data_IF_594048743908
#
_entry.id   IF_594048743908
#
_cell.length_a   1.000
_cell.length_b   1.000
_cell.length_c   1.000
_cell.angle_alpha   90.00
_cell.angle_beta   90.00
_cell.angle_gamma   90.00
#
_symmetry.space_group_name_H-M   'P 1'
#
loop_
_entity.id
_entity.type
_entity.pdbx_description
1 polymer ?
#
# COMPACT_ATOMS: atom_id res chain seq x y z
N UNK A 1 -5.82 20.75 -5.86
CA UNK A 1 -6.75 20.33 -5.21
C UNK A 1 -5.78 20.07 -3.58
N UNK A 2 -4.41 19.73 -2.63
CA UNK A 2 -3.73 20.35 -1.81
C UNK A 2 -4.28 21.98 -1.41
N UNK A 3 -3.80 22.80 -1.91
CA UNK A 3 -4.66 24.43 -1.67
C UNK A 3 -5.49 24.18 -1.36
N UNK A 4 -6.65 23.88 -1.94
CA UNK A 4 -8.28 23.49 -1.09
C UNK A 4 -8.23 22.99 0.39
N UNK A 5 -7.92 21.80 0.34
CA UNK A 5 -7.61 20.90 1.47
C UNK A 5 -7.46 21.55 2.31
N UNK A 6 -6.33 22.16 2.09
CA UNK A 6 -5.40 23.60 3.18
C UNK A 6 -6.03 24.46 4.14
N UNK A 7 -6.82 25.07 2.52
CA UNK A 7 -8.09 25.70 3.49
C UNK A 7 -8.98 25.92 3.87
N UNK A 8 -9.55 24.32 3.99
CA UNK A 8 -10.83 24.19 4.65
C UNK A 8 -10.69 23.03 5.33
N UNK A 9 -9.58 22.69 5.79
CA UNK A 9 -9.38 21.60 6.94
C UNK A 9 -8.96 22.58 8.16
N UNK A 10 -9.90 22.39 9.54
CA UNK A 10 -9.47 22.72 10.92
C UNK A 10 -8.21 21.65 11.77
N UNK A 11 -7.84 20.83 11.00
CA UNK A 11 -7.11 19.77 11.62
C UNK A 11 -5.54 20.25 11.00
N UNK A 12 -4.65 19.97 12.34
CA UNK A 12 -3.18 20.07 12.37
C UNK A 12 -2.28 19.30 11.09
N UNK A 13 -1.90 20.04 10.18
CA UNK A 13 -1.25 19.27 8.99
C UNK A 13 0.07 19.23 9.13
N UNK A 14 1.01 18.41 8.22
CA UNK A 14 2.02 18.49 8.46
C UNK A 14 2.34 17.82 6.91
N UNK A 15 3.92 18.46 6.66
CA UNK A 15 4.04 18.40 5.21
C UNK A 15 5.15 17.27 5.68
N UNK A 16 5.06 16.22 5.17
CA UNK A 16 5.77 14.96 4.75
C UNK A 16 6.69 14.78 3.18
N UNK A 17 8.06 15.38 3.44
CA UNK A 17 9.09 14.74 1.63
C UNK A 17 9.62 13.77 2.23
N UNK A 18 9.14 12.67 1.30
CA UNK A 18 9.44 11.20 1.40
C UNK A 18 10.79 11.40 -0.05
N UNK A 19 11.08 9.76 0.57
CA UNK A 19 12.03 9.45 -0.66
C UNK A 19 13.27 10.30 -0.37
N UNK A 20 13.88 10.91 0.93
CA UNK A 20 15.28 11.52 0.50
C UNK A 20 16.62 10.97 0.34
N UNK A 21 16.39 9.61 0.46
CA UNK A 21 17.36 8.34 0.09
C UNK A 21 17.94 8.67 -1.71
N UNK A 22 16.42 9.06 -2.29
CA UNK A 22 16.62 9.29 -3.75
C UNK A 22 17.30 10.26 -4.33
N UNK A 23 17.29 11.45 -3.48
CA UNK A 23 18.19 12.90 -3.51
C UNK A 23 19.21 13.05 -3.23
N UNK A 24 20.72 12.52 -4.02
CA UNK A 24 21.79 12.16 -3.66
C UNK A 24 22.55 13.83 -3.27
N UNK A 25 22.04 14.52 -3.98
CA UNK A 25 22.99 16.47 -4.52
C UNK A 25 21.95 17.01 -3.03
N UNK A 26 22.46 17.38 -2.25
CA UNK A 26 22.09 17.93 -1.14
C UNK A 26 21.39 19.98 -1.71
N UNK A 27 21.55 20.44 -2.64
CA UNK A 27 21.81 21.43 -3.09
C UNK A 27 19.90 21.26 -3.51
N UNK A 28 19.91 20.34 -4.65
CA UNK A 28 18.31 20.09 -5.08
C UNK A 28 17.65 19.66 -4.00
N UNK A 29 18.41 19.11 -3.03
CA UNK A 29 17.23 19.05 -1.61
C UNK A 29 16.21 19.83 -1.03
N UNK A 30 17.46 21.11 -1.10
CA UNK A 30 17.25 22.41 -0.25
C UNK A 30 16.45 22.88 -1.58
N UNK A 31 16.94 22.93 -2.79
CA UNK A 31 15.98 23.24 -4.00
C UNK A 31 14.56 23.33 -3.56
N UNK A 32 14.15 21.80 -3.73
CA UNK A 32 13.16 20.91 -3.83
C UNK A 32 12.24 21.18 -2.80
N UNK A 33 12.52 21.47 -1.33
CA UNK A 33 12.16 22.06 -0.12
C UNK A 33 11.55 23.57 -0.29
N UNK A 34 12.44 24.35 -0.39
CA UNK A 34 11.85 25.86 -1.29
C UNK A 34 10.67 25.99 -2.10
N UNK A 35 10.99 25.24 -3.07
CA UNK A 35 10.00 24.76 -3.84
C UNK A 35 8.28 24.58 -3.48
N UNK A 36 8.70 23.66 -2.84
CA UNK A 36 7.12 23.17 -1.80
C UNK A 36 6.88 23.93 -0.89
N UNK A 37 7.50 24.68 -0.03
CA UNK A 37 7.02 25.37 0.92
C UNK A 37 6.73 26.91 -0.15
N UNK A 38 7.12 27.28 -1.48
CA UNK A 38 6.65 28.36 -2.18
C UNK A 38 5.51 28.36 -2.80
N UNK A 39 5.35 26.72 -2.81
CA UNK A 39 3.97 26.10 -3.53
C UNK A 39 2.84 26.26 -2.86
N UNK A 40 3.17 26.20 -1.71
CA UNK A 40 2.31 26.42 -0.53
C UNK A 40 1.69 27.47 0.37
N UNK A 41 2.73 28.44 0.37
CA UNK A 41 2.20 29.23 0.80
C UNK A 41 2.28 29.12 2.70
N UNK A 42 2.87 28.32 3.01
CA UNK A 42 2.80 27.78 4.76
C UNK A 42 3.79 28.07 5.54
N UNK A 43 3.74 28.12 6.38
CA UNK A 43 4.25 28.04 7.70
C UNK A 43 4.49 26.65 8.37
N UNK A 44 3.93 25.58 7.62
CA UNK A 44 3.37 24.29 7.96
C UNK A 44 4.59 23.38 8.62
N UNK A 45 4.58 22.65 9.76
CA UNK A 45 5.95 22.32 10.05
C UNK A 45 6.11 20.28 8.81
N UNK A 46 7.40 20.78 8.32
CA UNK A 46 7.90 20.02 6.87
C UNK A 46 9.12 18.81 7.84
N UNK A 47 8.65 17.78 7.25
CA UNK A 47 9.20 16.69 7.67
C UNK A 47 10.21 15.86 6.63
N UNK A 48 11.33 15.91 6.49
CA UNK A 48 11.97 15.15 5.25
C UNK A 48 12.75 13.95 5.70
N UNK A 49 12.06 12.75 5.40
CA UNK A 49 11.94 11.10 5.71
C UNK A 49 12.44 10.15 4.40
N UNK A 50 12.84 9.22 4.93
CA UNK A 50 12.60 7.92 3.80
C UNK A 50 12.04 6.97 4.03
N UNK A 51 10.67 6.86 3.96
CA UNK A 51 10.43 5.46 4.33
C UNK A 51 11.12 4.03 4.06
N UNK A 52 11.98 4.16 3.33
CA UNK A 52 12.26 2.96 2.64
C UNK A 52 13.61 2.97 3.82
N UNK A 53 14.35 3.47 4.14
CA UNK A 53 15.74 3.48 5.01
C UNK A 53 14.99 3.42 6.55
N UNK A 54 13.97 4.07 6.99
CA UNK A 54 13.76 3.88 7.92
C UNK A 54 14.01 5.77 8.51
N UNK A 55 14.85 6.89 7.79
CA UNK A 55 15.65 7.69 8.41
C UNK A 55 14.48 8.71 8.51
N UNK A 56 14.66 9.46 9.72
CA UNK A 56 14.06 10.52 10.23
C UNK A 56 12.48 10.48 10.75
N UNK A 57 12.34 8.72 10.18
CA UNK A 57 10.92 8.21 10.91
C UNK A 57 10.16 8.50 12.55
N UNK A 58 11.47 8.48 12.92
CA UNK A 58 11.09 8.65 14.33
C UNK A 58 10.72 10.30 14.97
N UNK A 59 11.68 10.84 14.28
CA UNK A 59 11.32 12.58 14.24
C UNK A 59 10.21 12.81 13.81
N UNK A 60 9.45 12.13 12.57
CA UNK A 60 7.92 12.63 12.30
C UNK A 60 7.24 11.84 13.01
N UNK A 61 7.01 11.06 13.71
CA UNK A 61 6.18 10.40 14.97
C UNK A 61 6.20 11.11 15.97
N UNK A 62 6.94 11.43 16.67
CA UNK A 62 7.38 12.81 17.90
C UNK A 62 6.69 14.00 17.42
N UNK A 63 6.67 14.70 15.73
CA UNK A 63 6.14 15.40 15.71
C UNK A 63 4.74 15.02 15.41
N UNK A 64 4.31 14.17 15.39
CA UNK A 64 2.76 13.66 14.73
C UNK A 64 2.18 13.77 16.20
N UNK A 65 2.77 13.22 17.45
CA UNK A 65 2.58 13.09 18.94
C UNK A 65 2.75 14.02 19.32
N UNK A 66 2.93 15.05 19.23
CA UNK A 66 2.86 16.26 19.88
C UNK A 66 1.71 17.36 19.21
N UNK A 67 1.20 17.04 18.37
CA UNK A 67 -0.24 17.51 17.31
C UNK A 67 -1.26 17.13 18.22
N UNK A 68 -1.53 15.60 18.53
CA UNK A 68 -2.48 15.13 18.81
C UNK A 68 -2.93 14.97 19.97
N UNK A 69 -4.27 15.11 20.07
CA UNK A 69 -4.66 15.79 21.67
C UNK A 69 -4.31 14.43 22.56
N UNK A 70 -4.67 14.80 23.46
CA UNK A 70 -4.42 13.96 24.49
C UNK A 70 -6.02 13.42 24.97
N UNK A 71 -6.35 11.74 24.73
CA UNK A 71 -7.43 11.25 25.16
C UNK A 71 -7.46 9.55 25.27
N UNK A 72 -8.46 9.12 25.96
CA UNK A 72 -8.31 7.86 25.99
C UNK A 72 -8.43 6.99 24.51
N UNK A 73 -7.60 5.70 24.47
CA UNK A 73 -7.44 4.67 23.28
C UNK A 73 -8.58 4.85 23.14
N UNK A 74 -8.81 5.02 21.66
CA UNK A 74 -10.22 4.45 20.56
C UNK A 74 -10.34 3.03 20.42
N UNK A 75 -9.08 2.80 20.45
CA UNK A 75 -8.74 0.96 20.16
C UNK A 75 -8.20 0.52 21.64
N UNK A 76 -8.75 -1.26 21.22
CA UNK A 76 -8.54 -1.87 22.23
C UNK A 76 -6.84 -1.44 22.52
N UNK A 77 -5.93 -1.85 23.50
CA UNK A 77 -4.33 -1.90 23.28
C UNK A 77 -4.16 -3.54 22.36
N UNK A 78 -4.77 -4.58 22.46
CA UNK A 78 -4.61 -5.42 21.82
C UNK A 78 -5.26 -5.93 20.18
N UNK A 79 -5.53 -4.59 19.73
CA UNK A 79 -6.34 -3.88 18.33
C UNK A 79 -4.98 -3.40 17.46
N UNK A 80 -4.39 -4.74 16.70
CA UNK A 80 -3.01 -4.20 15.85
C UNK A 80 -3.28 -3.27 14.79
N UNK A 81 -4.47 -3.40 13.84
CA UNK A 81 -5.09 -2.40 12.86
C UNK A 81 -6.75 -2.77 12.57
N UNK A 82 -7.77 -1.39 12.33
CA UNK A 82 -8.61 -1.68 11.86
C UNK A 82 -9.13 -2.37 10.85
N UNK A 83 -7.98 -2.85 9.77
CA UNK A 83 -7.78 -3.38 8.49
C UNK A 83 -8.60 -5.03 8.88
N UNK A 84 -9.23 -5.26 7.80
CA UNK A 84 -9.95 -7.00 7.58
C UNK A 84 -8.56 -7.31 7.50
N UNK A 85 -8.49 -8.91 7.73
CA UNK A 85 -7.80 -9.52 7.13
C UNK A 85 -7.76 -9.66 5.92
N UNK A 86 -8.99 -9.59 5.29
CA UNK A 86 -8.92 -9.46 3.44
C UNK A 86 -7.74 -8.55 3.15
N UNK A 87 -8.26 -7.51 3.45
CA UNK A 87 -7.56 -6.08 3.28
C UNK A 87 -6.14 -6.00 3.21
N UNK A 88 -5.34 -6.76 4.42
CA UNK A 88 -4.35 -7.07 4.25
C UNK A 88 -3.35 -8.22 3.27
N UNK A 89 -4.40 -9.53 3.30
CA UNK A 89 -4.04 -10.43 2.61
C UNK A 89 -3.84 -9.71 0.55
N UNK A 90 -4.86 -9.01 0.72
CA UNK A 90 -4.95 -8.05 -0.80
C UNK A 90 -3.42 -7.27 -0.98
N UNK A 91 -3.60 -6.70 -0.05
CA UNK A 91 -1.93 -5.72 -0.27
C UNK A 91 -0.33 -6.49 -0.43
N UNK A 92 -0.43 -7.61 0.82
CA UNK A 92 0.33 -8.32 0.40
C UNK A 92 0.60 -9.39 -0.54
N UNK A 93 -0.94 -9.82 -1.40
CA UNK A 93 -0.52 -10.23 -2.46
C UNK A 93 -0.09 -9.45 -3.47
N UNK A 94 -0.74 -7.78 -3.54
CA UNK A 94 -0.47 -6.84 -4.92
C UNK A 94 1.04 -6.60 -4.32
N UNK A 95 1.82 -6.59 -3.03
CA UNK A 95 2.99 -5.70 -3.12
C UNK A 95 3.84 -7.03 -3.75
N UNK A 96 3.51 -8.67 -3.77
CA UNK A 96 4.47 -9.42 -4.57
C UNK A 96 4.41 -9.49 -6.14
N UNK A 97 3.08 -8.92 -6.43
CA UNK A 97 2.85 -9.05 -7.84
C UNK A 97 3.75 -7.41 -8.49
N UNK A 98 3.82 -6.59 -7.73
CA UNK A 98 4.46 -4.98 -8.09
C UNK A 98 6.21 -5.58 -8.20
N UNK A 99 6.59 -6.50 -6.49
CA UNK A 99 7.57 -6.86 -6.60
C UNK A 99 8.59 -7.70 -8.00
N UNK A 100 7.52 -8.71 -8.65
CA UNK A 100 7.99 -9.47 -9.35
C UNK A 100 7.76 -9.04 -11.15
N UNK A 101 6.48 -8.09 -11.32
CA UNK A 101 6.27 -7.28 -12.75
C UNK A 101 7.41 -5.93 -12.80
N UNK A 102 7.11 -5.89 -13.99
CA UNK A 102 7.71 -4.61 -14.24
C UNK A 102 7.11 -3.87 -15.51
N UNK A 103 6.86 -2.52 -16.13
CA UNK A 103 6.57 -2.21 -17.11
C UNK A 103 4.92 -1.36 -16.64
N UNK A 104 4.00 -2.07 -17.21
CA UNK A 104 2.69 -1.38 -17.38
C UNK A 104 1.46 -2.12 -16.27
N UNK A 105 2.13 -3.56 -16.28
CA UNK A 105 2.15 -4.65 -15.05
C UNK A 105 1.09 -3.57 -13.92
N UNK A 106 2.48 -2.99 -12.73
CA UNK A 106 2.21 -2.61 -11.94
C UNK A 106 0.74 -1.59 -11.59
N UNK A 107 0.62 -0.90 -12.98
CA UNK A 107 -0.56 0.49 -12.95
C UNK A 107 -1.83 -0.43 -13.08
N UNK A 108 -1.65 -1.48 -13.57
CA UNK A 108 -3.04 -2.38 -14.37
C UNK A 108 -3.72 -3.81 -14.00
N UNK A 109 -3.29 -3.77 -12.56
CA UNK A 109 -3.52 -4.69 -11.94
C UNK A 109 -4.18 -4.45 -10.40
N UNK A 110 -5.31 -4.89 -10.37
CA UNK A 110 -6.21 -5.28 -8.97
C UNK A 110 -5.77 -6.59 -8.54
N UNK A 111 -6.43 -6.74 -7.41
CA UNK A 111 -6.41 -8.00 -6.38
C UNK A 111 -7.38 -8.01 -5.77
N UNK A 112 -8.20 -9.25 -5.50
CA UNK A 112 -9.67 -9.60 -4.96
C UNK A 112 -9.82 -10.78 -4.53
N UNK A 113 -9.69 -10.40 -3.11
CA UNK A 113 -10.39 -11.50 -2.07
C UNK A 113 -11.75 -12.02 -2.49
N UNK A 114 -11.76 -13.29 -3.15
CA UNK A 114 -13.03 -13.88 -3.37
C UNK A 114 -13.64 -14.68 -2.17
N UNK A 115 -13.07 -15.13 -1.78
CA UNK A 115 -12.85 -16.01 -0.43
C UNK A 115 -12.03 -15.98 0.67
N UNK A 116 -12.01 -15.74 1.95
CA UNK A 116 -11.14 -16.04 3.52
C UNK A 116 -12.30 -16.95 4.10
N UNK A 117 -11.54 -17.91 4.55
CA UNK A 117 -12.07 -18.84 5.61
C UNK A 117 -10.80 -18.93 6.59
N UNK A 118 -11.13 -18.73 7.92
CA UNK A 118 -10.66 -18.63 8.67
C UNK A 118 -10.68 -20.13 9.73
N UNK A 119 -9.85 -20.84 9.67
CA UNK A 119 -9.86 -22.61 10.36
C UNK A 119 -8.99 -22.42 11.36
N UNK A 120 -8.97 -23.45 12.64
CA UNK A 120 -8.50 -23.26 13.56
C UNK A 120 -6.89 -23.84 12.90
N UNK A 121 -6.06 -24.37 12.17
CA UNK A 121 -5.06 -24.93 11.89
C UNK A 121 -4.55 -24.06 10.37
N UNK A 122 -5.24 -23.83 9.51
CA UNK A 122 -5.06 -23.26 8.33
C UNK A 122 -6.26 -22.01 7.76
N UNK A 123 -5.63 -21.30 7.41
CA UNK A 123 -6.61 -20.16 6.95
C UNK A 123 -6.63 -20.32 5.03
N UNK A 124 -7.73 -20.31 4.37
CA UNK A 124 -7.98 -20.44 2.71
C UNK A 124 -8.27 -19.39 2.62
N UNK A 125 -6.97 -18.82 1.34
CA UNK A 125 -7.38 -17.43 0.66
C UNK A 125 -7.69 -18.17 -0.77
N UNK A 126 -8.61 -16.99 -1.46
CA UNK A 126 -8.83 -17.38 -2.28
C UNK A 126 -8.81 -15.77 -3.22
N UNK A 127 -8.02 -15.51 -4.18
CA UNK A 127 -7.86 -15.00 -4.87
C UNK A 127 -7.92 -14.20 -6.05
N UNK A 128 -8.65 -13.33 -6.79
CA UNK A 128 -8.52 -13.17 -7.57
C UNK A 128 -7.57 -11.99 -8.74
N UNK A 129 -6.48 -12.27 -9.66
CA UNK A 129 -5.65 -11.19 -9.85
C UNK A 129 -6.53 -10.37 -11.58
N UNK A 130 -7.17 -9.57 -11.27
CA UNK A 130 -7.65 -9.01 -12.13
C UNK A 130 -6.32 -8.04 -13.36
N UNK A 131 -6.51 -7.90 -14.84
CA UNK A 131 -6.10 -7.59 -15.58
C UNK A 131 -6.97 -7.13 -17.17
N UNK A 132 -6.57 -5.73 -17.59
CA UNK A 132 -7.34 -5.74 -18.45
C UNK A 132 -6.96 -6.28 -19.79
N UNK A 133 -6.03 -6.55 -19.88
CA UNK A 133 -5.60 -7.44 -21.23
C UNK A 133 -4.95 -8.81 -21.73
N UNK A 134 -5.07 -9.86 -22.13
CA UNK A 134 -4.88 -10.87 -22.26
C UNK A 134 -3.54 -11.51 -22.68
N UNK A 135 -2.62 -10.27 -23.19
CA UNK A 135 -1.13 -10.19 -22.85
C UNK A 135 -0.70 -9.82 -21.90
N UNK A 136 -1.48 -9.12 -20.84
CA UNK A 136 -0.96 -9.11 -19.26
C UNK A 136 -1.62 -10.15 -18.76
N UNK A 137 -2.51 -10.84 -18.79
CA UNK A 137 -2.54 -12.45 -18.09
C UNK A 137 -1.53 -13.39 -18.59
N UNK A 138 -1.15 -13.06 -19.40
CA UNK A 138 0.36 -14.22 -20.22
C UNK A 138 1.20 -13.87 -19.36
N UNK A 139 1.43 -12.65 -18.76
CA UNK A 139 2.69 -11.69 -18.53
C UNK A 139 2.35 -12.17 -16.37
N UNK A 140 1.16 -12.54 -16.13
CA UNK A 140 0.98 -12.41 -14.70
C UNK A 140 1.36 -13.97 -14.63
N UNK A 141 0.73 -14.93 -15.51
CA UNK A 141 0.65 -16.21 -15.23
C UNK A 141 1.98 -16.74 -15.55
N UNK A 142 3.27 -16.43 -16.91
CA UNK A 142 4.07 -16.00 -17.15
C UNK A 142 4.13 -18.10 -17.77
N UNK A 143 5.54 -18.34 -18.17
CA UNK A 143 6.41 -19.48 -18.51
C UNK A 143 5.83 -20.53 -17.69
N UNK A 144 5.38 -21.55 -18.26
CA UNK A 144 4.54 -22.69 -17.53
C UNK A 144 4.05 -22.73 -16.30
N UNK A 145 3.47 -21.17 -15.46
CA UNK A 145 2.68 -20.55 -14.45
C UNK A 145 3.60 -20.15 -13.45
N UNK A 146 5.62 -20.27 -13.80
CA UNK A 146 6.12 -20.55 -12.90
C UNK A 146 5.82 -18.31 -12.24
N UNK A 147 5.80 -17.28 -12.93
CA UNK A 147 5.75 -16.13 -12.42
C UNK A 147 4.32 -16.09 -11.27
N UNK A 148 3.41 -16.70 -11.56
CA UNK A 148 2.03 -17.31 -10.65
C UNK A 148 2.40 -17.61 -9.43
N UNK A 149 3.20 -18.54 -9.66
CA UNK A 149 3.52 -19.60 -8.47
C UNK A 149 4.42 -18.85 -8.13
N UNK A 150 5.46 -18.06 -8.13
CA UNK A 150 6.34 -17.12 -7.36
C UNK A 150 5.52 -16.13 -6.84
N UNK A 151 4.69 -15.76 -7.23
CA UNK A 151 3.67 -14.52 -6.34
C UNK A 151 3.03 -14.96 -5.49
N UNK A 152 2.45 -16.20 -5.84
CA UNK A 152 1.83 -17.20 -4.62
C UNK A 152 2.67 -17.86 -3.66
N UNK A 153 4.13 -18.45 -3.60
CA UNK A 153 4.56 -18.54 -2.61
C UNK A 153 5.52 -17.46 -1.60
N UNK A 154 5.28 -16.29 -2.17
CA UNK A 154 6.41 -15.25 -2.12
C UNK A 154 5.29 -14.58 -0.79
N UNK A 155 4.13 -14.28 -1.50
CA UNK A 155 2.73 -14.19 -0.65
C UNK A 155 2.48 -14.69 0.41
N UNK A 156 2.08 -16.38 0.76
CA UNK A 156 2.26 -17.50 0.84
C UNK A 156 2.93 -17.52 2.47
N UNK A 157 4.16 -17.02 1.95
CA UNK A 157 5.08 -17.29 3.28
C UNK A 157 5.05 -15.67 4.07
N UNK A 158 4.47 -14.68 3.84
CA UNK A 158 4.62 -13.51 4.43
C UNK A 158 3.19 -13.40 5.49
N UNK A 159 2.04 -14.04 4.45
CA UNK A 159 1.21 -14.30 4.56
C UNK A 159 1.31 -15.43 6.58
N UNK A 160 1.76 -16.13 6.53
CA UNK A 160 2.17 -17.30 7.61
C UNK A 160 2.95 -16.90 8.63
N UNK A 161 3.85 -15.81 8.09
CA UNK A 161 4.40 -15.27 8.97
C UNK A 161 3.95 -14.43 9.74
N UNK A 162 3.51 -13.63 9.21
CA UNK A 162 2.43 -12.54 9.94
C UNK A 162 1.09 -13.27 10.77
N UNK A 163 0.42 -14.02 10.25
CA UNK A 163 -0.67 -14.99 11.28
C UNK A 163 -0.50 -16.06 12.11
N UNK A 164 1.13 -16.37 12.08
CA UNK A 164 1.76 -17.21 12.69
C UNK A 164 0.88 -18.51 12.72
N UNK A 165 0.37 -19.02 11.48
CA UNK A 165 -0.16 -19.94 10.54
C UNK A 165 -0.12 -20.05 9.83
N UNK A 166 -0.42 -21.54 9.49
CA UNK A 166 -0.68 -22.55 7.75
C UNK A 166 -1.51 -20.96 6.89
N UNK A 167 -1.39 -20.83 6.04
CA UNK A 167 -2.36 -20.90 4.62
C UNK A 167 -1.83 -21.37 3.50
N UNK A 168 -3.50 -21.72 3.38
CA UNK A 168 -3.77 -22.22 1.41
C UNK A 168 -4.03 -20.78 0.79
N UNK A 169 -3.44 -20.86 -0.18
CA UNK A 169 -3.27 -19.34 -0.93
C UNK A 169 -3.79 -19.85 -2.05
N UNK A 170 -4.68 -19.82 -2.82
CA UNK A 170 -5.17 -19.99 -4.15
C UNK A 170 -5.13 -18.48 -5.20
N UNK A 171 -4.66 -18.61 -6.76
CA UNK A 171 -4.65 -17.36 -7.06
C UNK A 171 -4.91 -17.56 -8.08
N UNK A 172 -5.91 -16.81 -8.95
CA UNK A 172 -6.73 -16.84 -10.36
C UNK A 172 -6.00 -15.43 -10.75
N UNK A 173 -6.14 -15.51 -12.67
CA UNK A 173 -5.57 -14.70 -13.44
C UNK A 173 -7.02 -14.03 -14.28
N UNK A 174 -8.03 -13.45 -13.80
CA UNK A 174 -9.10 -13.23 -14.57
C UNK A 174 -8.72 -11.62 -16.00
N UNK A 175 -8.55 -11.50 -17.08
CA UNK A 175 -8.93 -10.37 -17.79
C UNK A 175 -10.34 -9.56 -17.19
N UNK A 176 -10.45 -8.34 -16.67
CA UNK A 176 -11.88 -7.59 -16.68
C UNK A 176 -11.57 -6.57 -17.63
N UNK A 177 -12.02 -5.86 -18.93
CA UNK A 177 -11.95 -4.99 -19.15
C UNK A 177 -12.46 -3.40 -18.68
N UNK A 178 -11.83 -2.55 -18.71
CA UNK A 178 -11.96 -1.34 -18.28
C UNK A 178 -12.76 -1.17 -16.41
N UNK A 179 -12.14 -2.37 -15.70
CA UNK A 179 -12.20 -2.55 -14.69
C UNK A 179 -11.68 -1.52 -13.64
N UNK A 180 -11.21 -0.46 -14.23
CA UNK A 180 -11.21 1.16 -13.39
C UNK A 180 -12.41 1.97 -13.74
N UNK A 181 -13.30 1.50 -14.19
CA UNK A 181 -14.18 2.59 -14.88
C UNK A 181 -15.54 1.89 -14.21
N UNK A 182 -15.71 0.93 -13.50
CA UNK A 182 -16.67 0.07 -12.75
C UNK A 182 -16.57 0.55 -11.77
N UNK A 183 -17.17 1.69 -11.26
CA UNK A 183 -16.96 2.57 -9.91
C UNK A 183 -18.23 2.21 -9.00
N UNK A 184 -18.86 1.12 -8.85
CA UNK A 184 -19.87 0.68 -7.48
C UNK A 184 -18.91 -0.20 -6.94
N UNK A 185 -18.33 -0.75 -7.29
CA UNK A 185 -16.91 -1.81 -6.92
C UNK A 185 -15.54 -1.59 -6.46
N UNK A 186 -15.34 -0.32 -6.69
CA UNK A 186 -14.09 0.38 -6.15
C UNK A 186 -13.69 -0.32 -5.24
N UNK A 187 -14.33 0.37 -3.87
CA UNK A 187 -14.14 0.33 -2.18
C UNK A 187 -13.90 -1.27 -2.11
N UNK A 188 -14.35 -2.09 -2.74
CA UNK A 188 -13.72 -3.40 -2.80
C UNK A 188 -12.48 -4.09 -3.23
N UNK A 189 -12.00 -2.82 -4.20
CA UNK A 189 -10.66 -3.32 -4.74
C UNK A 189 -9.27 -2.30 -4.75
N UNK A 190 -9.58 -1.67 -3.93
CA UNK A 190 -8.61 -1.10 -3.40
C UNK A 190 -8.12 -0.93 -2.15
#
# INVERSE_FOLDING_TARGET
>A
IVENLLKETKTPVIIVLNKVDKLKDPIKKEQNLLTYKMLFDTNLPTAKISAQTGRNIDTLISTIMRKLPEGAPIYAEDDLTDESMRSIAQEIIREKILLNTKDEIPHSVAVLIEKYEEKEDIDKIYAKIHVEHESQKGIMIGKKGQMLKTIGMQARKELEKMLDKKVYLELNVKVSKDWRKKTPDLENWV
#
